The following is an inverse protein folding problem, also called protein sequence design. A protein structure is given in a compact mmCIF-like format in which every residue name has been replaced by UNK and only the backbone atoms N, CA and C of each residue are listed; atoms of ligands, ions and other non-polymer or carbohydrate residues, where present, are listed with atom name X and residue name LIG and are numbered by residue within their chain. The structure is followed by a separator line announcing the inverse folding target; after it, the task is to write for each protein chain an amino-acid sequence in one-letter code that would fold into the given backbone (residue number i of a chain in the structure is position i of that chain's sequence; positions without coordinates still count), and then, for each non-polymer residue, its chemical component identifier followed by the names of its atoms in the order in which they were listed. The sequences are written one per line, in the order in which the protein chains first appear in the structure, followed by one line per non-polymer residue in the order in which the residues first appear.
data_IF_365098868037
#
_entry.id   IF_365098868037
#
_cell.length_a   1.000
_cell.length_b   1.000
_cell.length_c   1.000
_cell.angle_alpha   90.00
_cell.angle_beta   90.00
_cell.angle_gamma   90.00
#
_symmetry.space_group_name_H-M   'P 1'
#
loop_
_entity.id
_entity.type
_entity.pdbx_description
1 polymer ?
#
# COMPACT_ATOMS: atom_id res chain seq x y z
N UNK A 1 3.36 -7.63 -9.93
CA UNK A 1 1.98 -8.73 -9.31
C UNK A 1 1.21 -7.86 -10.06
N UNK A 2 1.22 -6.36 -10.41
CA UNK A 2 0.25 -5.19 -10.53
C UNK A 2 -0.80 -5.98 -11.66
N UNK A 3 -0.58 -5.97 -13.01
CA UNK A 3 -0.86 -6.68 -14.29
C UNK A 3 -2.08 -8.16 -13.67
N UNK A 4 -1.56 -8.67 -12.89
CA UNK A 4 -2.11 -10.11 -12.53
C UNK A 4 -3.42 -9.78 -11.66
N UNK A 5 -3.27 -8.77 -10.65
CA UNK A 5 -3.92 -8.84 -9.78
C UNK A 5 -5.04 -7.73 -10.29
N UNK A 6 -4.93 -6.40 -10.97
CA UNK A 6 -5.79 -5.90 -12.03
C UNK A 6 -6.81 -6.65 -12.98
N UNK A 7 -6.05 -7.71 -13.26
CA UNK A 7 -7.43 -8.52 -14.27
C UNK A 7 -7.79 -9.82 -14.02
N UNK A 8 -8.00 -9.90 -12.30
CA UNK A 8 -8.60 -11.10 -11.76
C UNK A 8 -9.79 -9.81 -10.98
N UNK A 9 -9.61 -8.43 -10.85
CA UNK A 9 -10.17 -8.00 -10.10
C UNK A 9 -11.23 -7.25 -10.99
N UNK A 10 -10.72 -6.79 -12.19
CA UNK A 10 -11.44 -6.19 -13.81
C UNK A 10 -12.55 -7.47 -13.65
N UNK A 11 -12.07 -8.55 -13.95
CA UNK A 11 -12.84 -10.07 -14.12
C UNK A 11 -14.00 -10.47 -13.45
N UNK A 12 -13.93 -10.02 -12.37
CA UNK A 12 -15.34 -10.07 -10.86
C UNK A 12 -15.48 -8.60 -10.75
N UNK A 13 -15.74 -7.79 -11.65
CA UNK A 13 -16.68 -6.79 -11.72
C UNK A 13 -16.16 -5.48 -11.00
N UNK A 14 -14.98 -5.44 -10.47
CA UNK A 14 -14.23 -4.57 -9.98
C UNK A 14 -13.76 -2.81 -11.53
N UNK A 15 -14.18 -1.96 -11.03
CA UNK A 15 -13.95 -0.89 -12.16
C UNK A 15 -12.17 -1.10 -12.40
N UNK A 16 -11.80 -1.24 -13.38
CA UNK A 16 -10.42 -0.94 -14.11
C UNK A 16 -10.14 0.18 -13.22
N UNK A 17 -10.21 1.48 -13.40
CA UNK A 17 -10.04 2.80 -13.02
C UNK A 17 -9.73 2.86 -11.24
N UNK A 18 -10.89 2.60 -10.81
CA UNK A 18 -10.34 2.06 -9.23
C UNK A 18 -9.38 0.91 -9.09
N UNK A 19 -9.40 0.14 -9.43
CA UNK A 19 -8.27 -1.40 -9.05
C UNK A 19 -7.08 -1.18 -9.80
N UNK A 20 -7.14 -0.21 -10.79
CA UNK A 20 -5.40 0.42 -11.09
C UNK A 20 -4.87 1.33 -10.17
N UNK A 21 -5.75 2.43 -9.72
CA UNK A 21 -5.70 3.57 -8.98
C UNK A 21 -5.19 2.76 -7.48
N UNK A 22 -6.25 1.77 -7.17
CA UNK A 22 -5.51 1.24 -5.41
C UNK A 22 -4.73 0.62 -5.63
N UNK A 23 -4.10 -0.35 -7.05
CA UNK A 23 -3.17 -1.24 -7.08
C UNK A 23 -2.06 -0.60 -6.83
N UNK A 24 -2.11 0.59 -7.85
CA UNK A 24 -0.70 1.90 -7.95
C UNK A 24 -0.70 2.58 -6.37
N UNK A 25 -1.56 2.86 -5.82
CA UNK A 25 -1.25 3.44 -4.30
C UNK A 25 -0.65 2.57 -3.41
N UNK A 26 -1.21 1.65 -3.54
CA UNK A 26 -0.54 0.13 -2.45
C UNK A 26 0.99 0.10 -2.79
N UNK A 27 1.00 -0.09 -3.91
CA UNK A 27 2.64 -0.48 -4.81
C UNK A 27 3.75 0.33 -4.48
N UNK A 28 3.14 1.85 -3.73
CA UNK A 28 4.19 2.67 -3.19
C UNK A 28 4.16 2.83 -1.66
N UNK A 29 3.10 2.56 -0.77
CA UNK A 29 2.99 2.14 0.22
C UNK A 29 3.53 1.22 1.32
N UNK A 30 3.87 0.01 0.27
CA UNK A 30 4.23 -1.35 0.80
C UNK A 30 5.38 -0.77 0.95
N UNK A 31 6.30 -0.03 0.33
CA UNK A 31 7.63 0.26 0.44
C UNK A 31 8.23 1.21 1.77
N UNK A 32 7.33 1.33 2.24
CA UNK A 32 8.07 2.16 3.85
C UNK A 32 7.69 1.04 4.77
N UNK A 33 6.77 -0.29 4.85
CA UNK A 33 6.86 -1.26 5.95
C UNK A 33 7.97 -2.29 6.17
N UNK A 34 9.43 -2.14 5.21
CA UNK A 34 10.57 -3.37 5.86
C UNK A 34 11.26 -2.42 5.57
N UNK A 35 12.38 -3.06 6.45
CA UNK A 35 13.64 -2.08 6.07
C UNK A 35 14.49 -2.29 4.68
N UNK A 36 13.55 -3.19 4.00
CA UNK A 36 14.21 -3.32 2.25
C UNK A 36 13.12 -2.51 1.64
N UNK A 37 12.33 -2.33 1.86
CA UNK A 37 11.06 -2.07 0.63
C UNK A 37 11.33 -0.98 0.10
N UNK A 38 11.89 0.29 0.32
CA UNK A 38 12.94 1.10 -0.78
C UNK A 38 14.44 1.35 -0.79
N UNK A 39 14.66 2.04 -1.65
CA UNK A 39 16.28 1.70 -1.36
C UNK A 39 17.04 2.93 0.10
N UNK A 40 16.12 3.98 0.49
CA UNK A 40 16.77 4.52 1.82
C UNK A 40 16.03 3.56 2.93
N UNK A 41 15.00 3.10 3.03
CA UNK A 41 15.02 2.35 4.17
C UNK A 41 16.35 1.05 5.05
N UNK A 42 17.40 0.78 3.56
CA UNK A 42 18.71 0.03 4.17
C UNK A 42 19.60 0.87 4.70
N UNK A 43 19.46 2.12 4.45
CA UNK A 43 19.99 3.59 4.90
C UNK A 43 20.01 3.92 6.61
N UNK A 44 18.44 4.23 6.23
CA UNK A 44 18.12 4.17 8.18
C UNK A 44 18.37 2.76 8.95
N UNK A 45 18.10 1.82 8.26
CA UNK A 45 17.94 0.71 9.28
C UNK A 45 19.29 0.92 9.25
N UNK A 46 20.72 0.56 8.98
CA UNK A 46 22.41 0.42 8.88
C UNK A 46 22.63 1.69 9.89
N UNK A 47 21.75 2.85 10.07
CA UNK A 47 22.23 4.11 11.31
C UNK A 47 21.82 3.49 12.43
N UNK A 48 21.17 1.49 12.82
CA UNK A 48 20.87 1.26 13.67
C UNK A 48 20.52 1.91 15.09
N UNK A 49 19.42 2.91 14.52
CA UNK A 49 18.65 3.67 15.51
C UNK A 49 17.79 2.93 16.10
N UNK A 50 17.01 1.84 15.49
CA UNK A 50 15.98 0.76 15.53
C UNK A 50 16.27 -0.30 15.21
N UNK A 51 15.72 -1.38 16.43
CA UNK A 51 16.20 -2.62 16.27
C UNK A 51 14.98 -3.57 15.34
N UNK A 52 15.34 -4.20 14.67
CA UNK A 52 14.56 -5.44 13.71
C UNK A 52 13.12 -5.44 14.16
N UNK A 53 13.01 -5.98 15.44
CA UNK A 53 11.53 -6.25 15.88
C UNK A 53 10.52 -4.83 16.04
N UNK A 54 11.28 -3.75 16.10
CA UNK A 54 10.51 -2.78 16.34
C UNK A 54 10.04 -2.17 14.89
N UNK A 55 11.21 -1.95 14.13
CA UNK A 55 11.01 -1.59 12.60
C UNK A 55 9.37 -2.75 12.37
N UNK A 56 9.92 -3.84 12.61
CA UNK A 56 8.56 -4.68 11.69
C UNK A 56 7.30 -4.49 12.38
N UNK A 57 7.21 -4.30 13.70
CA UNK A 57 5.87 -3.85 14.53
C UNK A 57 5.21 -2.73 14.17
N UNK A 58 6.29 -1.54 13.96
CA UNK A 58 5.64 -0.86 13.33
C UNK A 58 5.11 -0.98 11.72
N UNK A 59 5.64 -1.31 11.03
CA UNK A 59 5.63 -1.54 9.61
C UNK A 59 4.28 -2.32 9.42
N UNK A 60 3.65 -3.53 10.79
CA UNK A 60 2.71 -3.97 10.29
C UNK A 60 1.51 -3.20 10.92
N UNK A 61 1.68 -2.63 12.04
CA UNK A 61 0.79 -1.41 12.53
C UNK A 61 0.47 -0.31 11.32
N UNK A 62 1.61 0.15 10.25
CA UNK A 62 1.49 1.37 9.57
C UNK A 62 0.92 -0.14 8.47
N UNK A 63 0.44 -1.04 8.21
CA UNK A 63 -0.02 -1.97 7.03
C UNK A 63 -1.34 -1.84 7.72
N UNK A 64 -1.95 -1.80 8.86
CA UNK A 64 -3.68 -1.80 9.04
C UNK A 64 -3.88 -0.59 8.65
N UNK A 65 -2.96 0.83 9.24
CA UNK A 65 -3.43 2.07 8.67
C UNK A 65 -3.80 2.38 7.40
N UNK A 66 -2.79 2.04 6.46
CA UNK A 66 -2.56 2.07 5.60
C UNK A 66 -4.10 1.53 4.37
N UNK A 67 -4.25 -0.02 4.72
CA UNK A 67 -5.55 -0.94 4.37
C UNK A 67 -6.85 0.10 4.58
N UNK A 68 -7.02 0.65 5.96
CA UNK A 68 -8.25 1.40 6.44
C UNK A 68 -7.82 2.84 5.61
N UNK A 69 -6.72 3.65 5.07
CA UNK A 69 -7.19 4.46 4.88
C UNK A 69 -7.56 4.73 3.09
N UNK A 70 -6.95 3.59 2.62
CA UNK A 70 -7.17 3.74 1.15
C UNK A 70 -7.86 2.44 0.65
N UNK A 71 -8.30 1.79 1.50
CA UNK A 71 -9.52 0.89 1.05
C UNK A 71 -10.47 0.97 1.16
N UNK A 72 -10.75 1.67 2.81
CA UNK A 72 -11.93 2.69 3.89
C UNK A 72 -12.12 3.67 3.14
N UNK A 73 -11.16 4.53 3.81
CA UNK A 73 -12.14 6.34 3.12
C UNK A 73 -11.54 6.56 2.30
N UNK A 74 -10.33 6.23 1.34
CA UNK A 74 -10.09 6.39 -0.14
C UNK A 74 -11.00 6.02 -1.01
N UNK A 75 -11.69 4.70 -1.08
CA UNK A 75 -12.73 4.23 -1.81
C UNK A 75 -14.20 4.91 -1.50
N UNK A 76 -14.25 5.67 -0.81
CA UNK A 76 -15.67 6.28 -0.39
C UNK A 76 -15.45 7.91 -1.01
N UNK A 77 -14.29 8.14 -0.75
CA UNK A 77 -13.60 9.80 -1.35
C UNK A 77 -13.91 9.87 -2.53
N UNK A 78 -13.09 8.80 -3.49
CA UNK A 78 -13.23 8.39 -4.75
C UNK A 78 -14.94 8.10 -5.78
N UNK A 79 -15.38 7.55 -4.74
CA UNK A 79 -17.07 7.59 -5.44
C UNK A 79 -17.61 8.75 -5.06
N UNK A 80 -17.11 10.08 -3.92
CA UNK A 80 -18.06 11.36 -3.88
C UNK A 80 -17.86 12.17 -4.96
N UNK A 81 -16.74 12.14 -5.22
CA UNK A 81 -15.62 13.32 -6.69
C UNK A 81 -15.59 11.90 -7.85
N UNK A 82 -16.64 11.11 -8.07
CA UNK A 82 -16.98 10.06 -9.41
C UNK A 82 -16.01 10.03 -10.28
N UNK A 83 -14.76 9.26 -9.29
CA UNK A 83 -14.05 8.23 -9.97
C UNK A 83 -14.35 7.24 -10.35
N UNK A 84 -15.40 6.61 -9.22
CA UNK A 84 -15.91 5.22 -9.45
C UNK A 84 -17.19 5.02 -9.74
#
# INVERSE_FOLDING_TARGET
MFTAFLSVATALGTPPFFGAMLLSFLSNLMGGLTHYGIGSAPVFFGANYVPLAKWWGYGFVISIVNIVIWLGLGSIWWKAIGLW
#
